data_IF_177559527390
#
_entry.id   IF_177559527390
#
_cell.length_a   1.000
_cell.length_b   1.000
_cell.length_c   1.000
_cell.angle_alpha   90.00
_cell.angle_beta   90.00
_cell.angle_gamma   90.00
#
_symmetry.space_group_name_H-M   'P 1'
#
loop_
_entity.id
_entity.type
_entity.pdbx_description
1 polymer ?
#
# COMPACT_ATOMS: atom_id res chain seq x y z
N UNK A 1 12.12 18.16 -2.11
CA UNK A 1 10.76 16.75 -2.88
C UNK A 1 11.66 15.63 -2.56
N UNK A 2 11.47 14.94 -1.95
CA UNK A 2 12.28 13.54 -1.45
C UNK A 2 11.92 12.51 -2.49
N UNK A 3 13.29 12.05 -2.61
CA UNK A 3 13.24 11.18 -4.19
C UNK A 3 12.59 9.88 -3.80
N UNK A 4 11.49 9.44 -4.32
CA UNK A 4 10.85 7.99 -3.93
C UNK A 4 11.88 6.53 -4.90
N UNK A 5 12.23 6.14 -3.77
CA UNK A 5 12.57 4.46 -4.13
C UNK A 5 11.95 3.15 -3.77
N UNK A 6 12.00 2.40 -5.32
CA UNK A 6 11.40 1.35 -5.44
C UNK A 6 12.25 0.06 -4.62
N UNK A 7 11.85 -0.88 -4.03
CA UNK A 7 12.52 -1.93 -3.36
C UNK A 7 12.34 -2.68 -4.29
N UNK A 8 13.82 -3.64 -4.76
CA UNK A 8 13.55 -4.35 -5.84
C UNK A 8 14.25 -5.40 -5.64
N UNK A 9 14.88 -5.43 -4.27
CA UNK A 9 15.84 -6.51 -4.00
C UNK A 9 15.39 -7.03 -2.89
N UNK A 10 16.00 -8.49 -2.62
CA UNK A 10 15.47 -9.44 -1.71
C UNK A 10 16.35 -8.77 -0.44
N UNK A 11 17.87 -8.31 -0.49
CA UNK A 11 18.06 -7.80 0.44
C UNK A 11 18.29 -6.16 1.06
N UNK A 12 17.59 -5.31 -0.20
CA UNK A 12 16.67 -4.09 0.48
C UNK A 12 15.57 -4.53 0.93
N UNK A 13 14.34 -5.47 0.44
CA UNK A 13 13.64 -5.23 1.26
C UNK A 13 14.01 -6.44 2.57
N UNK A 14 14.65 -7.17 2.83
CA UNK A 14 14.86 -7.63 4.41
C UNK A 14 15.77 -6.29 5.00
N UNK A 15 16.27 -5.59 5.01
CA UNK A 15 16.74 -4.39 5.56
C UNK A 15 15.22 -3.59 6.01
N UNK A 16 14.46 -3.27 4.66
CA UNK A 16 12.92 -2.83 5.00
C UNK A 16 12.42 -3.55 6.18
N UNK A 17 12.43 -4.67 6.08
CA UNK A 17 11.38 -5.72 6.99
C UNK A 17 12.04 -5.02 8.63
N UNK A 18 13.37 -4.77 8.64
CA UNK A 18 13.88 -5.27 10.25
C UNK A 18 13.78 -3.28 11.17
N UNK A 19 13.67 -2.09 9.68
CA UNK A 19 13.08 -0.87 9.99
C UNK A 19 11.61 -0.75 9.92
N UNK A 20 10.69 -1.63 9.84
CA UNK A 20 9.10 -1.89 9.94
C UNK A 20 8.89 -1.98 11.24
N UNK A 21 9.51 -3.57 11.44
CA UNK A 21 9.70 -3.46 12.77
C UNK A 21 9.80 -2.91 14.10
N UNK A 22 10.81 -1.66 13.72
CA UNK A 22 11.34 -1.05 14.83
C UNK A 22 10.38 0.04 15.07
N UNK A 23 9.57 0.61 13.63
CA UNK A 23 8.31 1.51 14.12
C UNK A 23 7.11 1.20 14.93
N UNK A 24 6.35 2.09 15.24
CA UNK A 24 5.26 1.81 16.16
C UNK A 24 4.02 1.94 15.96
N UNK A 25 2.97 1.50 16.22
CA UNK A 25 1.33 1.74 15.45
C UNK A 25 1.04 0.93 14.51
N UNK A 26 -0.30 1.01 13.55
CA UNK A 26 -0.68 0.75 12.88
C UNK A 26 0.01 0.59 11.22
N UNK A 27 -0.20 0.10 10.58
CA UNK A 27 0.73 -0.11 9.22
C UNK A 27 -0.48 0.07 8.50
N UNK A 28 -0.13 1.17 7.50
CA UNK A 28 -0.97 1.87 6.49
C UNK A 28 -0.60 0.61 4.97
N UNK A 29 -1.11 -0.05 4.46
CA UNK A 29 -1.28 -1.10 3.63
C UNK A 29 -2.01 -0.51 2.48
N UNK A 30 -1.40 -0.67 0.89
CA UNK A 30 -1.51 -0.36 -0.63
C UNK A 30 -1.49 -1.51 -1.21
N UNK A 31 -2.16 -1.75 -2.55
CA UNK A 31 -1.39 -2.48 -3.45
C UNK A 31 -1.58 -2.17 -5.02
N UNK A 32 -1.17 -1.93 -5.65
CA UNK A 32 -1.76 -1.58 -7.32
C UNK A 32 -0.97 -3.13 -8.14
N UNK A 33 -2.06 -3.47 -9.39
CA UNK A 33 -2.14 -4.04 -9.80
C UNK A 33 -2.19 -3.56 -11.72
N UNK A 34 -1.81 -4.47 -12.30
CA UNK A 34 -2.31 -4.11 -13.98
C UNK A 34 -3.60 -4.58 -13.98
N UNK A 35 -4.42 -4.18 -13.59
CA UNK A 35 -5.99 -4.48 -13.89
C UNK A 35 -6.52 -3.91 -14.96
N UNK A 36 -7.20 -4.93 -16.06
CA UNK A 36 -7.41 -4.50 -17.48
C UNK A 36 -6.26 -4.07 -18.32
N UNK A 37 -4.75 -4.84 -17.75
CA UNK A 37 -3.53 -5.12 -18.97
C UNK A 37 -3.34 -6.08 -18.84
N UNK A 38 -3.44 -7.30 -17.56
CA UNK A 38 -3.09 -8.80 -17.27
C UNK A 38 -4.22 -9.20 -16.15
N UNK A 39 -4.35 -10.43 -16.97
CA UNK A 39 -4.98 -11.01 -16.60
C UNK A 39 -5.35 -11.74 -15.75
N UNK A 40 -4.28 -11.73 -14.68
CA UNK A 40 -3.72 -11.81 -13.21
C UNK A 40 -4.20 -10.56 -12.58
N UNK A 41 -4.53 -10.80 -11.33
CA UNK A 41 -4.82 -9.75 -10.11
C UNK A 41 -3.29 -9.31 -9.73
N UNK A 42 -2.21 -9.96 -9.85
CA UNK A 42 -0.72 -10.05 -9.01
C UNK A 42 -0.68 -8.42 -8.59
N UNK A 43 -0.43 -7.99 -7.66
CA UNK A 43 0.19 -6.60 -7.00
C UNK A 43 1.64 -6.47 -8.00
N UNK A 44 1.67 -5.45 -8.28
CA UNK A 44 3.17 -4.95 -9.12
C UNK A 44 3.64 -3.83 -8.27
N UNK A 45 2.63 -3.60 -7.32
CA UNK A 45 3.47 -2.33 -6.20
C UNK A 45 2.84 -3.09 -4.97
N UNK A 46 3.20 -2.76 -3.65
CA UNK A 46 2.74 -3.02 -2.65
C UNK A 46 3.25 -1.25 -1.80
N UNK A 47 2.46 -0.88 -1.05
CA UNK A 47 3.25 0.57 -0.38
C UNK A 47 2.78 0.17 1.07
N UNK A 48 3.35 0.26 1.87
CA UNK A 48 3.63 0.69 3.64
C UNK A 48 4.25 1.46 3.99
N UNK A 49 3.31 2.36 5.10
CA UNK A 49 3.56 2.86 6.43
C UNK A 49 3.64 2.91 7.52
N UNK A 50 4.85 3.23 8.18
CA UNK A 50 4.43 3.02 9.82
C UNK A 50 5.14 3.94 10.10
N UNK A 51 4.61 4.95 11.43
CA UNK A 51 5.07 5.88 12.06
C UNK A 51 6.02 5.69 12.49
N UNK A 52 7.54 6.51 12.04
CA UNK A 52 9.13 5.85 13.04
C UNK A 52 9.72 5.28 12.04
N UNK A 53 8.70 4.44 11.17
CA UNK A 53 9.53 3.93 10.05
C UNK A 53 9.43 4.38 8.43
N UNK A 54 8.69 5.32 8.72
CA UNK A 54 8.62 5.87 6.99
C UNK A 54 7.25 5.41 5.89
N UNK A 55 7.39 5.61 4.44
CA UNK A 55 7.22 5.02 3.08
C UNK A 55 7.70 3.91 2.65
N UNK A 56 7.01 3.01 2.44
CA UNK A 56 8.22 1.76 1.65
C UNK A 56 7.41 1.16 0.35
N UNK A 57 8.09 1.50 -0.85
CA UNK A 57 8.10 0.72 -2.14
C UNK A 57 8.44 -0.49 -2.38
N UNK A 58 7.56 -1.49 -2.45
CA UNK A 58 7.98 -2.86 -2.77
C UNK A 58 7.73 -3.33 -4.26
N UNK A 59 8.47 -4.00 -4.58
CA UNK A 59 8.54 -4.20 -6.26
C UNK A 59 7.98 -5.90 -5.77
N UNK A 60 6.93 -6.46 -5.84
CA UNK A 60 6.70 -7.85 -5.31
C UNK A 60 7.10 -8.61 -6.70
N UNK A 61 7.41 -8.71 -8.28
CA UNK A 61 7.76 -9.38 -8.82
C UNK A 61 8.94 -10.04 -8.84
N UNK A 62 9.84 -8.58 -8.45
CA UNK A 62 11.14 -8.95 -7.92
C UNK A 62 11.77 -9.15 -6.70
N UNK A 63 11.21 -9.15 -5.92
CA UNK A 63 11.34 -9.64 -4.33
C UNK A 63 10.47 -10.88 -4.21
N UNK A 64 9.48 -11.21 -4.58
CA UNK A 64 8.59 -12.89 -4.49
C UNK A 64 8.42 -13.09 -3.25
N UNK A 65 8.08 -13.75 -1.99
CA UNK A 65 7.56 -13.85 -0.87
C UNK A 65 7.76 -12.69 0.10
N UNK A 66 6.50 -12.68 0.38
CA UNK A 66 6.55 -11.16 2.06
C UNK A 66 6.75 -11.98 3.40
N UNK A 67 7.22 -13.52 3.51
CA UNK A 67 6.81 -14.07 4.41
C UNK A 67 7.48 -13.31 5.62
N UNK A 68 8.59 -12.90 5.69
CA UNK A 68 9.43 -12.02 6.63
C UNK A 68 8.82 -10.93 7.05
N UNK A 69 8.12 -10.16 6.21
CA UNK A 69 7.53 -9.17 6.41
C UNK A 69 5.98 -9.28 7.47
N UNK A 70 5.42 -10.41 7.26
CA UNK A 70 4.04 -10.91 7.54
C UNK A 70 4.88 -11.11 9.44
N UNK A 71 6.05 -12.22 9.29
CA UNK A 71 6.32 -12.36 10.95
C UNK A 71 5.74 -11.01 11.43
N UNK A 72 6.56 -9.79 11.00
CA UNK A 72 6.91 -9.07 12.05
C UNK A 72 5.66 -8.42 12.41
N UNK A 73 4.98 -8.05 11.16
CA UNK A 73 3.64 -7.14 11.07
C UNK A 73 2.70 -7.72 11.60
N UNK A 74 2.22 -9.25 11.84
CA UNK A 74 0.82 -10.45 11.82
C UNK A 74 -0.11 -9.40 12.62
N UNK A 75 0.70 -9.54 13.98
CA UNK A 75 -0.46 -9.23 15.45
C UNK A 75 -0.20 -7.27 15.11
N UNK A 76 0.08 -7.00 14.35
CA UNK A 76 -0.62 -4.86 14.17
C UNK A 76 -1.99 -5.19 13.41
N UNK A 77 -2.23 -4.00 13.69
CA UNK A 77 -3.52 -3.79 13.12
C UNK A 77 -2.97 -3.20 11.57
N UNK A 78 -3.48 -3.56 10.78
CA UNK A 78 -3.58 -3.13 9.17
C UNK A 78 -4.50 -1.64 8.95
N UNK A 79 -4.36 -0.86 8.62
CA UNK A 79 -4.77 0.05 7.76
C UNK A 79 -4.96 0.28 6.43
N UNK A 80 -6.17 -0.27 5.78
CA UNK A 80 -6.20 -0.38 4.39
C UNK A 80 -7.72 0.63 3.71
N UNK A 81 -7.28 1.14 2.58
CA UNK A 81 -8.89 1.77 1.92
C UNK A 81 -9.98 0.67 1.08
N UNK A 82 -10.60 -0.05 1.49
CA UNK A 82 -11.78 -0.68 0.79
C UNK A 82 -10.41 -2.51 0.58
N UNK A 83 -10.36 -2.62 2.11
CA UNK A 83 -9.34 -4.09 2.01
C UNK A 83 -9.90 -5.16 1.39
N UNK A 84 -11.08 -5.69 0.65
CA UNK A 84 -11.38 -6.71 -0.05
C UNK A 84 -11.03 -6.52 -1.18
N UNK A 85 -10.56 -5.30 -1.83
CA UNK A 85 -9.90 -5.04 -3.15
C UNK A 85 -8.17 -5.53 -2.98
N UNK A 86 -8.02 -5.33 -2.05
CA UNK A 86 -6.40 -5.62 -1.80
C UNK A 86 -5.68 -7.19 -1.35
N UNK A 87 -6.83 -7.45 -0.39
CA UNK A 87 -6.36 -9.08 0.14
C UNK A 87 -6.03 -10.09 -0.75
N UNK A 88 -7.03 -10.05 -1.60
CA UNK A 88 -6.21 -11.61 -2.47
C UNK A 88 -5.42 -11.62 -3.13
N UNK A 89 -4.61 -10.25 -3.79
CA UNK A 89 -3.58 -10.00 -4.08
C UNK A 89 -2.26 -10.15 -3.30
N UNK A 90 -2.19 -9.52 -2.04
CA UNK A 90 -1.74 -9.48 -0.61
C UNK A 90 -1.22 -10.61 -0.35
N UNK A 91 -2.34 -12.18 -0.44
CA UNK A 91 -1.87 -12.82 0.00
C UNK A 91 -1.54 -14.15 -0.78
N UNK A 92 -1.52 -13.94 -2.43
CA UNK A 92 -0.28 -14.10 -2.88
C UNK A 92 0.84 -14.23 -2.27
N UNK A 93 1.20 -13.09 -1.30
CA UNK A 93 2.83 -13.18 -1.61
C UNK A 93 2.79 -12.96 -0.18
N UNK A 94 2.07 -13.54 0.37
CA UNK A 94 1.67 -14.62 1.88
C UNK A 94 1.85 -13.02 2.66
N UNK A 95 0.98 -11.79 2.29
CA UNK A 95 0.86 -10.90 3.12
C UNK A 95 -0.91 -11.02 3.96
N UNK A 96 -1.49 -11.44 4.87
CA UNK A 96 -2.46 -12.01 5.29
C UNK A 96 -2.89 -11.20 6.70
N UNK A 97 -3.58 -10.08 7.33
CA UNK A 97 -3.61 -9.32 7.86
C UNK A 97 -4.64 -10.29 9.08
N UNK A 98 -4.10 -10.20 10.37
CA UNK A 98 -4.92 -10.59 11.55
C UNK A 98 -6.04 -9.38 12.17
N UNK A 99 -5.83 -8.33 11.97
CA UNK A 99 -6.74 -6.76 12.19
C UNK A 99 -6.93 -6.18 11.63
N UNK A 100 -7.55 -5.88 10.26
CA UNK A 100 -7.77 -4.36 9.57
C UNK A 100 -8.67 -3.55 10.23
N UNK A 101 -8.18 -2.53 9.93
CA UNK A 101 -9.32 -1.21 9.95
C UNK A 101 -9.11 -0.63 8.69
N UNK A 102 -10.48 -1.09 8.19
CA UNK A 102 -10.68 -0.45 6.70
C UNK A 102 -11.47 1.30 6.48
N UNK A 103 -10.38 2.16 6.16
CA UNK A 103 -11.17 3.11 5.89
C UNK A 103 -12.71 3.61 4.91
N UNK A 104 -12.78 2.86 4.17
CA UNK A 104 -13.72 2.76 3.63
C UNK A 104 -14.77 2.48 4.12
N UNK A 105 -15.26 1.22 4.43
CA UNK A 105 -16.00 0.90 5.97
C UNK A 105 -16.31 1.58 6.93
N UNK A 106 -14.90 2.17 7.31
CA UNK A 106 -15.10 3.55 8.72
C UNK A 106 -16.17 4.59 7.88
N UNK A 107 -15.94 5.40 6.62
CA UNK A 107 -16.21 6.16 6.10
C UNK A 107 -17.80 5.97 5.59
N UNK A 108 -18.26 5.17 5.29
CA UNK A 108 -19.44 3.89 5.51
C UNK A 108 -20.65 4.10 6.36
N UNK A 109 -19.71 3.90 7.85
CA UNK A 109 -20.15 3.77 9.04
C UNK A 109 -20.30 5.24 9.88
N UNK A 110 -20.14 5.92 9.35
CA UNK A 110 -19.95 7.49 9.71
C UNK A 110 -20.73 8.36 8.86
N UNK A 111 -21.61 7.97 8.01
CA UNK A 111 -22.96 8.00 6.94
C UNK A 111 -21.80 9.27 5.85
N UNK A 112 -20.86 9.20 5.53
CA UNK A 112 -20.03 10.00 4.38
C UNK A 112 -20.74 9.00 2.66
N UNK A 113 -21.12 10.54 2.23
CA UNK A 113 -22.14 9.82 0.95
C UNK A 113 -21.20 9.33 -0.01
N UNK A 114 -19.94 10.44 -0.35
CA UNK A 114 -18.17 9.54 -0.91
C UNK A 114 -17.78 9.19 0.07
N UNK A 115 -17.55 7.52 -0.57
CA UNK A 115 -16.32 6.98 0.21
C UNK A 115 -14.56 6.58 -0.35
N UNK A 116 -14.90 7.26 -1.73
CA UNK A 116 -13.47 6.78 -2.24
C UNK A 116 -11.96 7.81 -1.67
N UNK A 117 -11.01 7.19 -1.55
CA UNK A 117 -10.02 7.59 -0.93
C UNK A 117 -9.84 9.47 -1.03
N UNK A 118 -9.15 9.45 -2.18
CA UNK A 118 -9.70 10.80 -2.47
C UNK A 118 -10.57 11.92 -1.82
N UNK A 119 -11.78 11.64 -1.74
CA UNK A 119 -12.77 12.13 -1.18
C UNK A 119 -13.13 12.26 0.13
N UNK A 120 -12.60 11.02 1.15
CA UNK A 120 -12.16 10.87 2.83
C UNK A 120 -11.11 11.50 3.05
N UNK A 121 -10.19 11.27 2.30
CA UNK A 121 -9.25 12.27 2.16
C UNK A 121 -9.03 14.30 2.55
N UNK A 122 -9.96 14.51 1.42
CA UNK A 122 -10.06 15.94 1.17
C UNK A 122 -11.39 16.40 2.27
N UNK A 123 -12.24 15.43 2.55
CA UNK A 123 -13.39 15.54 3.91
C UNK A 123 -12.58 15.96 5.28
N UNK A 124 -12.06 14.64 5.35
CA UNK A 124 -11.20 14.50 6.94
C UNK A 124 -9.47 15.54 6.61
N UNK A 125 -8.90 15.27 5.91
CA UNK A 125 -7.76 16.32 6.03
C UNK A 125 -7.40 17.86 5.12
N UNK A 126 -8.70 18.50 4.76
CA UNK A 126 -8.41 19.03 3.47
C UNK A 126 -7.22 18.99 2.56
N UNK A 127 -6.99 17.76 2.47
CA UNK A 127 -5.71 17.50 1.28
C UNK A 127 -6.45 17.09 0.25
N UNK A 128 -6.23 17.56 -1.21
CA UNK A 128 -5.95 17.23 -2.82
C UNK A 128 -5.69 15.74 -3.23
N UNK A 129 -5.78 14.86 -3.01
CA UNK A 129 -5.38 13.80 -3.92
C UNK A 129 -5.86 13.63 -5.52
N UNK A 130 -4.63 14.20 -6.15
CA UNK A 130 -4.35 13.53 -8.01
C UNK A 130 -5.11 11.81 -7.97
N UNK A 131 -6.05 12.00 -8.85
CA UNK A 131 -6.39 10.27 -9.36
C UNK A 131 -5.52 10.21 -10.70
N UNK A 132 -4.38 10.65 -11.05
CA UNK A 132 -3.82 10.41 -12.60
C UNK A 132 -3.29 8.87 -12.90
N UNK A 133 -3.08 8.18 -11.55
CA UNK A 133 -2.54 6.82 -11.72
C UNK A 133 -3.38 5.57 -11.43
N UNK A 134 -4.51 5.70 -10.56
CA UNK A 134 -5.52 4.49 -10.65
C UNK A 134 -5.52 3.72 -11.70
N UNK A 135 -5.82 3.77 -12.80
CA UNK A 135 -6.22 2.94 -13.72
C UNK A 135 -4.22 2.79 -14.89
N UNK A 136 -3.56 3.17 -14.06
CA UNK A 136 -1.73 2.83 -14.94
C UNK A 136 -2.06 1.32 -15.14
N UNK A 137 -0.82 1.14 -15.89
CA UNK A 137 -0.78 -0.28 -16.36
C UNK A 137 0.78 -0.29 -14.93
N UNK A 138 0.53 -0.99 -13.88
CA UNK A 138 1.68 -0.72 -12.80
C UNK A 138 3.00 -2.04 -13.10
N UNK A 139 2.72 -2.82 -13.92
CA UNK A 139 3.78 -3.91 -14.62
C UNK A 139 4.61 -3.15 -15.22
N UNK A 140 4.35 -1.95 -15.78
CA UNK A 140 5.76 -0.86 -16.22
C UNK A 140 6.92 -0.85 -15.72
N UNK A 141 8.09 -0.92 -16.04
CA UNK A 141 9.43 -1.15 -15.60
C UNK A 141 10.58 0.02 -16.62
N UNK A 142 10.96 0.46 -16.14
CA UNK A 142 10.29 0.97 -14.47
C UNK A 142 10.02 2.07 -13.88
N UNK A 143 8.75 1.93 -13.54
CA UNK A 143 7.86 3.10 -12.81
C UNK A 143 8.38 4.61 -12.46
N UNK A 144 7.22 5.14 -13.46
CA UNK A 144 7.60 6.73 -13.42
C UNK A 144 8.03 7.31 -11.85
N UNK A 145 8.28 7.95 -11.97
CA UNK A 145 8.67 9.16 -10.27
C UNK A 145 6.98 9.44 -9.84
N UNK A 146 6.44 10.08 -10.85
CA UNK A 146 4.91 10.65 -10.97
C UNK A 146 3.91 9.53 -9.81
N UNK A 147 4.40 8.42 -10.97
CA UNK A 147 3.58 7.04 -10.52
C UNK A 147 3.75 6.50 -8.56
N UNK A 148 5.24 6.71 -8.82
CA UNK A 148 6.06 6.31 -7.21
C UNK A 148 5.10 7.52 -5.95
N UNK A 149 5.46 8.67 -6.29
CA UNK A 149 4.51 9.39 -5.53
C UNK A 149 3.09 9.41 -5.29
N UNK A 150 2.21 9.22 -6.43
CA UNK A 150 1.20 9.26 -6.24
C UNK A 150 0.98 7.97 -5.26
N UNK A 151 1.60 6.41 -5.66
CA UNK A 151 1.02 5.76 -4.49
C UNK A 151 1.60 5.35 -3.27
N UNK A 152 2.77 6.24 -3.43
CA UNK A 152 3.32 6.71 -2.03
C UNK A 152 2.26 7.53 -0.67
N UNK A 153 1.24 8.33 -1.70
CA UNK A 153 0.60 8.93 -1.04
C UNK A 153 -0.46 8.60 -0.27
N UNK A 154 -1.08 7.33 -0.87
CA UNK A 154 -2.00 6.80 -0.57
C UNK A 154 -2.21 5.82 0.85
N UNK A 155 -0.76 5.89 1.34
CA UNK A 155 -0.56 5.11 2.78
C UNK A 155 -0.40 6.22 3.60
N UNK A 156 0.60 7.21 3.28
CA UNK A 156 1.19 7.94 4.05
C UNK A 156 0.35 9.63 4.60
N UNK A 157 -1.24 9.26 3.93
CA UNK A 157 -1.77 10.30 4.56
C UNK A 157 -3.28 9.18 5.29
#
# INVERSE_FOLDING_TARGET
>A
MTERVVIDTREDYLRAVEEIAAGEGPIAVDAESASGFRYSQRAYLIQIFRRGSGVFLFDPPAIGRFDELQAVISSDEWVLHAASQDLACLREVGLDPTVVFDTELAARLLGIPRVGLGTVVEDKLGIVLRKEHSAADWSTRPLPDSWLEYAALDVEL
#
